data_IF_181105623755
#
_entry.id   IF_181105623755
#
_cell.length_a   1.000
_cell.length_b   1.000
_cell.length_c   1.000
_cell.angle_alpha   90.00
_cell.angle_beta   90.00
_cell.angle_gamma   90.00
#
_symmetry.space_group_name_H-M   'P 1'
#
loop_
_entity.id
_entity.type
_entity.pdbx_description
1 polymer ?
#
# COMPACT_ATOMS: atom_id res chain seq x y z
N UNK A 1 -10.41 0.12 -19.40
CA UNK A 1 -10.80 0.65 -18.66
C UNK A 1 -10.40 1.44 -17.70
N UNK A 2 -10.86 2.33 -16.71
CA UNK A 2 -10.10 3.02 -15.67
C UNK A 2 -10.68 2.75 -14.70
N UNK A 3 -9.19 1.68 -13.62
CA UNK A 3 -9.80 1.20 -12.31
C UNK A 3 -8.47 1.19 -11.94
N UNK A 4 -8.31 1.14 -10.58
CA UNK A 4 -7.16 0.71 -9.66
C UNK A 4 -6.99 -0.63 -9.60
N UNK A 5 -6.38 -1.36 -10.25
CA UNK A 5 -5.76 -2.83 -9.81
C UNK A 5 -4.52 -3.28 -8.96
N UNK A 6 -4.88 -4.28 -8.84
CA UNK A 6 -3.02 -4.69 -7.79
C UNK A 6 -3.27 -6.40 -8.16
N UNK A 7 -1.77 -6.77 -8.82
CA UNK A 7 -1.67 -8.10 -9.45
C UNK A 7 -1.02 -8.62 -8.05
N UNK A 8 -0.86 -9.75 -7.48
CA UNK A 8 -0.10 -10.27 -6.57
C UNK A 8 1.20 -11.29 -7.33
N UNK A 9 1.64 -10.88 -7.48
CA UNK A 9 3.17 -11.70 -8.56
C UNK A 9 4.13 -12.83 -7.20
N UNK A 10 2.93 -12.71 -6.24
CA UNK A 10 4.01 -13.92 -5.30
C UNK A 10 3.49 -15.13 -5.00
N UNK A 11 4.20 -15.97 -4.27
CA UNK A 11 3.45 -17.63 -4.50
C UNK A 11 2.61 -17.78 -3.44
N UNK A 12 2.38 -16.46 -2.31
CA UNK A 12 1.50 -16.30 -1.25
C UNK A 12 0.06 -16.13 -1.37
N UNK A 13 -0.69 -16.35 -0.26
CA UNK A 13 -1.30 -15.22 -0.27
C UNK A 13 -1.70 -14.43 0.42
N UNK A 14 -2.38 -12.88 -0.06
CA UNK A 14 -2.05 -11.77 0.09
C UNK A 14 -3.19 -11.04 0.70
N UNK A 15 -3.31 -10.03 1.60
CA UNK A 15 -4.60 -9.19 2.31
C UNK A 15 -3.68 -7.71 2.07
N UNK A 16 -4.61 -7.19 1.29
CA UNK A 16 -4.66 -5.74 0.82
C UNK A 16 -5.63 -4.98 1.45
N UNK A 17 -4.89 -3.88 2.10
CA UNK A 17 -6.12 -2.39 2.50
C UNK A 17 -5.69 -1.62 1.61
N UNK A 18 -6.43 -0.36 1.52
CA UNK A 18 -6.69 0.73 0.45
C UNK A 18 -6.51 1.91 0.94
N UNK A 19 -5.49 3.02 0.46
CA UNK A 19 -6.18 4.48 1.41
C UNK A 19 -6.03 5.52 0.05
N UNK A 20 -7.40 6.17 0.56
CA UNK A 20 -7.24 7.37 -0.70
C UNK A 20 -7.90 7.85 0.04
N UNK A 21 -8.17 9.44 -0.74
CA UNK A 21 -8.40 10.74 -0.65
C UNK A 21 -9.50 11.28 -1.48
N UNK A 22 -11.02 11.18 -1.75
CA UNK A 22 -11.71 12.09 -2.63
C UNK A 22 -12.56 13.17 -2.15
N UNK A 23 -13.33 13.60 -2.66
CA UNK A 23 -14.07 14.87 -2.39
C UNK A 23 -15.14 14.79 -0.89
N UNK A 24 -14.83 14.03 -0.69
CA UNK A 24 -15.40 13.42 0.81
C UNK A 24 -14.05 13.88 1.85
N UNK A 25 -13.22 13.50 1.56
CA UNK A 25 -11.90 13.23 2.62
C UNK A 25 -11.34 11.77 2.31
N UNK A 26 -10.66 11.78 3.29
CA UNK A 26 -10.04 10.19 3.49
C UNK A 26 -10.90 9.09 4.06
N UNK A 27 -10.29 7.83 3.19
CA UNK A 27 -11.28 6.82 3.51
C UNK A 27 -10.15 5.50 3.28
N UNK A 28 -9.86 4.78 3.88
CA UNK A 28 -9.43 3.60 4.07
C UNK A 28 -10.12 1.99 4.46
N UNK A 29 -9.76 1.06 3.36
CA UNK A 29 -10.83 0.03 2.88
C UNK A 29 -9.91 -1.43 3.64
N UNK A 30 -10.56 -2.49 3.55
CA UNK A 30 -9.69 -3.43 3.87
C UNK A 30 -10.72 -4.86 3.78
N UNK A 31 -10.67 -5.83 3.69
CA UNK A 31 -9.63 -6.35 3.43
C UNK A 31 -9.69 -7.17 2.04
N UNK A 32 -8.85 -7.09 1.03
CA UNK A 32 -8.85 -7.91 -0.09
C UNK A 32 -8.11 -8.97 -0.31
N UNK A 33 -8.62 -10.21 -0.26
CA UNK A 33 -7.49 -11.44 -0.23
C UNK A 33 -7.07 -11.71 -1.68
N UNK A 34 -6.15 -11.81 -2.04
CA UNK A 34 -5.62 -11.69 -3.52
C UNK A 34 -4.99 -12.79 -3.28
N UNK A 35 -5.29 -14.18 -4.05
CA UNK A 35 -4.65 -15.32 -4.04
C UNK A 35 -3.35 -15.07 -4.46
N UNK A 36 -2.17 -16.16 -5.19
CA UNK A 36 -1.00 -16.09 -5.60
C UNK A 36 -1.32 -16.21 -7.06
N UNK A 37 -0.48 -14.80 -7.72
CA UNK A 37 -0.64 -15.03 -9.50
C UNK A 37 -1.68 -14.65 -9.88
N UNK A 38 -2.92 -13.78 -8.85
CA UNK A 38 -3.99 -13.43 -9.22
C UNK A 38 -3.51 -12.00 -9.80
N UNK A 39 -4.72 -11.06 -10.28
CA UNK A 39 -4.72 -9.48 -10.31
C UNK A 39 -6.36 -9.33 -9.74
N UNK A 40 -6.55 -8.26 -8.35
CA UNK A 40 -8.20 -8.03 -8.21
C UNK A 40 -8.09 -6.35 -8.25
N UNK A 41 -9.71 -6.49 -9.39
CA UNK A 41 -9.48 -4.97 -9.18
C UNK A 41 -9.92 -3.97 -7.32
N UNK A 42 -9.61 -3.01 -7.20
CA UNK A 42 -10.03 -2.59 -5.82
C UNK A 42 -10.77 -1.81 -6.21
N UNK A 43 -10.32 -0.72 -6.97
CA UNK A 43 -11.75 0.22 -7.15
C UNK A 43 -12.05 0.91 -8.47
N UNK A 44 -13.35 0.38 -9.10
CA UNK A 44 -13.87 0.52 -10.32
C UNK A 44 -14.15 2.24 -10.60
N UNK A 45 -13.47 2.23 -12.03
CA UNK A 45 -13.71 3.78 -13.08
C UNK A 45 -12.52 4.69 -12.50
N UNK A 46 -12.78 5.90 -13.16
CA UNK A 46 -11.52 6.21 -13.27
C UNK A 46 -11.19 7.18 -11.78
N UNK A 47 -10.10 6.81 -11.59
CA UNK A 47 -9.50 7.62 -10.66
C UNK A 47 -9.88 8.93 -10.21
N UNK A 48 -9.69 9.27 -8.60
CA UNK A 48 -10.11 10.39 -8.21
C UNK A 48 -8.88 11.08 -7.37
N UNK A 49 -7.74 10.62 -7.59
CA UNK A 49 -6.66 11.29 -6.91
C UNK A 49 -5.46 10.59 -7.51
N UNK A 50 -4.48 11.65 -7.44
CA UNK A 50 -3.56 10.90 -7.92
C UNK A 50 -2.34 9.58 -7.58
N UNK A 51 -2.79 9.98 -5.82
CA UNK A 51 -1.84 9.58 -4.73
C UNK A 51 -3.06 8.05 -4.31
N UNK A 52 -2.69 6.95 -4.04
CA UNK A 52 -3.30 5.97 -3.11
C UNK A 52 -2.67 5.43 -2.54
N UNK A 53 -2.45 4.44 -1.46
CA UNK A 53 -2.06 4.35 -0.34
C UNK A 53 -2.30 2.81 0.10
N UNK A 54 -1.29 1.83 0.22
CA UNK A 54 -1.48 0.50 -0.01
C UNK A 54 -0.95 0.11 1.49
N UNK A 55 -1.32 -1.07 1.94
CA UNK A 55 -0.96 -1.69 2.69
C UNK A 55 -1.02 -3.18 2.71
N UNK A 56 -0.21 -4.04 2.72
CA UNK A 56 -0.33 -5.42 2.05
C UNK A 56 0.07 -6.73 3.07
N UNK A 57 -0.30 -7.47 3.31
CA UNK A 57 -0.06 -9.02 4.47
C UNK A 57 0.35 -10.15 3.87
N UNK A 58 1.27 -10.76 3.55
CA UNK A 58 1.79 -11.88 3.39
C UNK A 58 0.82 -12.84 4.55
N UNK A 59 -0.10 -13.74 4.10
CA UNK A 59 -0.74 -14.92 4.97
C UNK A 59 0.15 -15.95 5.06
N UNK A 60 0.62 -16.45 4.04
CA UNK A 60 1.37 -17.69 3.89
C UNK A 60 2.53 -17.64 4.70
N UNK A 61 3.66 -16.68 4.05
CA UNK A 61 4.86 -16.58 4.64
C UNK A 61 5.20 -15.54 5.47
N UNK A 62 4.39 -15.15 6.28
CA UNK A 62 4.48 -13.65 6.91
C UNK A 62 5.48 -12.18 6.54
N UNK A 63 5.31 -11.24 7.35
CA UNK A 63 5.73 -10.43 6.53
C UNK A 63 4.62 -9.02 6.02
N UNK A 64 4.91 -8.23 5.73
CA UNK A 64 4.07 -7.22 5.19
C UNK A 64 4.88 -6.07 3.79
N UNK A 65 4.20 -5.53 3.53
CA UNK A 65 4.81 -4.75 2.11
C UNK A 65 3.88 -2.98 3.16
N UNK A 66 4.28 -2.32 4.04
CA UNK A 66 4.19 -1.19 4.33
C UNK A 66 5.06 0.07 4.28
N UNK A 67 4.74 1.01 4.64
CA UNK A 67 5.57 2.73 4.54
C UNK A 67 5.21 3.62 5.65
N UNK A 68 5.17 4.88 5.22
CA UNK A 68 5.42 5.36 6.24
C UNK A 68 4.18 6.90 6.53
N UNK A 69 2.88 6.30 5.48
CA UNK A 69 1.99 6.84 5.47
C UNK A 69 1.29 6.25 6.32
N UNK A 70 0.74 6.94 7.48
CA UNK A 70 0.24 6.30 9.04
C UNK A 70 -1.56 6.83 8.41
N UNK A 71 -2.04 5.32 8.79
CA UNK A 71 -3.59 5.51 8.09
C UNK A 71 -4.33 4.95 9.54
N UNK A 72 -5.58 4.47 9.17
CA UNK A 72 -6.69 3.49 10.23
C UNK A 72 -6.74 2.51 9.80
N UNK A 73 -6.73 1.13 10.61
CA UNK A 73 -7.22 -0.18 9.77
C UNK A 73 -7.34 -0.79 11.06
N UNK A 74 -8.31 -1.72 10.40
CA UNK A 74 -8.46 -3.17 11.55
C UNK A 74 -8.45 -4.71 11.22
N UNK A 75 -8.25 -5.55 12.13
CA UNK A 75 -8.00 -6.99 12.06
C UNK A 75 -9.26 -7.45 10.81
N UNK A 76 -10.29 -7.04 10.89
CA UNK A 76 -11.70 -7.47 10.60
C UNK A 76 -11.78 -6.30 9.21
N UNK A 77 -12.71 -6.85 8.08
CA UNK A 77 -12.83 -6.16 7.13
C UNK A 77 -13.73 -4.56 7.46
N UNK A 78 -13.34 -3.57 6.95
CA UNK A 78 -13.33 -2.47 7.41
C UNK A 78 -13.58 -1.32 6.06
N UNK A 79 -14.31 -0.11 6.48
CA UNK A 79 -14.56 0.93 5.52
C UNK A 79 -14.32 1.79 6.61
N UNK A 80 -13.35 2.80 6.56
CA UNK A 80 -13.29 3.61 7.68
C UNK A 80 -12.77 5.07 7.57
N UNK A 81 -13.44 5.80 7.97
CA UNK A 81 -13.78 7.30 7.31
C UNK A 81 -12.61 8.56 8.05
N UNK A 82 -11.63 9.02 7.30
CA UNK A 82 -10.65 9.85 8.35
C UNK A 82 -9.31 8.77 8.85
N UNK A 83 -7.96 9.58 8.70
CA UNK A 83 -6.92 8.52 9.03
C UNK A 83 -6.08 9.17 10.01
N UNK A 84 -7.42 10.30 11.02
CA UNK A 84 -6.30 10.88 12.14
C UNK A 84 -6.83 9.87 13.51
N UNK A 85 -5.93 9.61 14.69
CA UNK A 85 -6.59 9.36 16.19
C UNK A 85 -6.90 7.94 15.76
N UNK A 86 -6.60 7.48 15.32
CA UNK A 86 -6.59 5.78 14.84
C UNK A 86 -7.12 5.10 16.32
N UNK A 87 -6.35 5.10 16.98
CA UNK A 87 -6.15 4.62 18.24
C UNK A 87 -7.24 4.99 19.04
N UNK A 88 -7.18 6.36 19.05
CA UNK A 88 -8.36 6.56 20.05
C UNK A 88 -9.57 6.47 19.51
N UNK A 89 -9.82 6.37 18.46
CA UNK A 89 -11.18 5.47 18.41
C UNK A 89 -11.47 4.31 17.89
N UNK A 90 -10.20 3.19 18.37
CA UNK A 90 -10.49 2.12 18.06
C UNK A 90 -9.85 1.12 17.17
N UNK A 91 -9.14 1.60 16.42
CA UNK A 91 -8.51 1.12 15.10
C UNK A 91 -7.37 1.04 14.99
N UNK A 92 -5.92 0.37 14.99
CA UNK A 92 -5.27 0.22 14.57
C UNK A 92 -4.51 1.46 13.63
N UNK A 93 -3.55 1.64 14.15
CA UNK A 93 -2.28 2.75 13.41
C UNK A 93 -1.36 2.00 12.50
N UNK A 94 -1.67 2.05 11.14
CA UNK A 94 -0.96 1.14 10.45
C UNK A 94 -0.03 2.16 9.29
N UNK A 95 0.86 1.30 9.01
CA UNK A 95 2.01 2.44 8.04
C UNK A 95 1.55 1.65 6.40
N UNK A 96 1.18 2.76 5.70
CA UNK A 96 0.59 2.64 4.17
C UNK A 96 1.19 3.20 3.15
N UNK A 97 2.35 2.17 2.18
CA UNK A 97 3.16 2.86 1.62
C UNK A 97 2.50 3.50 -0.10
N UNK A 98 2.93 4.57 -0.39
CA UNK A 98 2.17 5.50 -1.27
C UNK A 98 2.63 5.29 -2.68
N UNK A 99 1.53 4.97 -3.41
CA UNK A 99 1.48 4.78 -5.02
C UNK A 99 1.53 6.14 -5.85
N UNK A 100 2.17 6.56 -6.51
CA UNK A 100 2.00 7.74 -7.70
C UNK A 100 1.42 7.49 -8.63
N UNK A 101 0.27 7.81 -9.11
CA UNK A 101 -0.62 7.45 -10.54
C UNK A 101 -0.14 8.40 -11.45
N UNK A 102 0.01 9.52 -10.96
CA UNK A 102 0.76 10.06 -12.01
C UNK A 102 -0.51 11.09 -12.86
N UNK A 103 -1.54 10.65 -12.27
CA UNK A 103 -2.95 11.20 -12.46
C UNK A 103 -2.80 10.64 -14.11
N UNK A 104 -3.05 9.74 -13.39
CA UNK A 104 -3.09 8.45 -14.93
C UNK A 104 -4.90 8.18 -14.05
N UNK A 105 -5.68 8.08 -15.55
CA UNK A 105 -7.09 7.45 -14.87
C UNK A 105 -7.42 6.01 -14.42
N UNK A 106 -6.18 5.64 -14.97
CA UNK A 106 -5.91 4.08 -13.97
C UNK A 106 -4.99 3.57 -14.13
N UNK A 107 -4.45 2.75 -13.07
CA UNK A 107 -3.31 1.84 -12.37
C UNK A 107 -3.66 0.43 -12.12
N UNK A 108 -2.51 -0.07 -12.11
CA UNK A 108 -2.34 -1.16 -11.55
C UNK A 108 -0.38 -1.53 -10.77
N UNK A 109 -0.78 -1.73 -9.88
CA UNK A 109 0.09 -2.37 -9.01
C UNK A 109 0.59 -3.53 -8.98
N UNK A 110 2.07 -4.02 -9.04
CA UNK A 110 2.47 -5.13 -8.80
C UNK A 110 3.14 -5.19 -7.54
N UNK A 111 2.83 -6.82 -6.96
CA UNK A 111 3.38 -7.15 -5.45
C UNK A 111 4.27 -8.15 -6.17
N UNK A 112 5.53 -7.91 -5.51
CA UNK A 112 6.17 -9.00 -5.49
C UNK A 112 6.60 -9.36 -4.67
N UNK A 113 7.53 -10.83 -4.07
CA UNK A 113 7.93 -11.22 -3.33
C UNK A 113 8.40 -10.07 -2.08
N UNK A 114 8.18 -10.06 -0.99
CA UNK A 114 8.94 -9.04 0.43
C UNK A 114 10.44 -9.33 0.16
N UNK A 115 10.56 -10.42 -0.66
CA UNK A 115 12.20 -10.73 0.27
C UNK A 115 13.14 -10.36 -1.32
N UNK A 116 12.28 -10.03 -2.40
CA UNK A 116 12.71 -9.67 -3.50
C UNK A 116 12.62 -8.04 -3.57
N UNK A 117 11.93 -7.56 -2.61
CA UNK A 117 12.00 -6.20 -2.41
C UNK A 117 12.61 -5.54 -1.49
N UNK A 118 13.50 -6.24 -0.58
CA UNK A 118 14.38 -6.08 0.38
C UNK A 118 15.69 -5.45 -0.72
N UNK A 119 16.38 -4.23 -0.36
CA UNK A 119 17.24 -3.83 -0.74
C UNK A 119 18.38 -3.91 -0.41
N UNK A 120 18.62 -5.11 -0.66
CA UNK A 120 19.60 -5.64 -0.01
C UNK A 120 20.66 -5.79 -1.66
N UNK A 121 20.07 -5.19 -2.06
CA UNK A 121 20.64 -4.93 -3.42
C UNK A 121 20.40 -3.72 -4.00
N UNK A 122 19.99 -3.89 -3.20
CA UNK A 122 20.23 -2.75 -3.39
C UNK A 122 20.13 -1.60 -4.58
N UNK A 123 19.85 -1.94 -3.74
CA UNK A 123 19.45 -1.72 -4.13
C UNK A 123 19.21 -1.23 -4.71
N UNK A 124 19.08 -0.93 -5.27
CA UNK A 124 18.84 -0.36 -5.36
C UNK A 124 18.23 0.60 -5.64
N UNK A 125 18.25 0.39 -5.51
CA UNK A 125 18.15 1.19 -5.08
C UNK A 125 17.72 1.68 -5.00
N UNK A 126 17.49 1.82 -4.47
CA UNK A 126 17.49 2.34 -4.02
C UNK A 126 17.47 3.20 -3.93
N UNK A 127 17.25 2.70 -3.95
CA UNK A 127 17.87 3.17 -3.48
C UNK A 127 17.77 3.87 -2.78
N UNK A 128 17.85 3.39 -2.82
CA UNK A 128 18.02 4.25 -2.50
C UNK A 128 17.53 4.57 -2.17
N UNK A 129 17.71 4.15 -1.93
CA UNK A 129 17.28 4.57 -1.36
C UNK A 129 17.70 5.04 -0.75
N UNK A 130 16.96 4.20 -0.85
CA UNK A 130 17.30 4.32 -0.82
C UNK A 130 16.38 4.34 0.02
N UNK A 131 16.24 4.44 -0.28
CA UNK A 131 16.08 4.22 0.43
C UNK A 131 15.36 3.93 0.86
N UNK A 132 15.02 3.81 0.82
CA UNK A 132 14.97 3.53 1.13
C UNK A 132 13.98 3.11 1.00
N UNK A 133 13.63 2.66 0.43
CA UNK A 133 13.90 2.93 0.87
C UNK A 133 13.22 3.43 0.28
N UNK A 134 12.54 2.45 0.44
CA UNK A 134 12.63 2.81 -0.23
C UNK A 134 11.93 2.56 -0.45
N UNK A 135 11.41 1.72 -0.35
CA UNK A 135 11.01 1.97 -0.25
C UNK A 135 11.03 2.65 -0.59
N UNK A 136 10.17 1.55 -1.07
CA UNK A 136 10.47 1.66 -0.53
C UNK A 136 10.25 1.68 -0.93
N UNK A 137 9.48 1.93 -1.14
CA UNK A 137 9.99 1.65 -1.40
C UNK A 137 9.87 2.58 -1.21
N UNK A 138 9.71 1.94 -1.67
CA UNK A 138 10.07 2.93 -1.03
C UNK A 138 10.95 2.86 -0.96
N UNK A 139 10.50 2.58 -0.93
CA UNK A 139 10.71 2.97 -0.24
C UNK A 139 11.45 3.67 -0.59
N UNK A 140 11.30 3.49 -0.08
CA UNK A 140 11.66 3.46 0.67
C UNK A 140 12.04 4.70 0.74
N UNK A 141 11.26 5.35 1.21
CA UNK A 141 12.25 5.58 1.22
C UNK A 141 12.38 6.30 1.26
N UNK A 142 12.26 6.47 1.60
CA UNK A 142 12.50 7.19 2.56
C UNK A 142 12.51 8.12 2.25
N UNK A 143 12.25 7.95 2.60
CA UNK A 143 12.35 8.39 3.03
C UNK A 143 12.13 9.13 3.34
N UNK A 144 12.69 9.00 3.24
CA UNK A 144 12.15 9.61 3.61
C UNK A 144 11.81 10.09 4.62
N UNK A 145 12.10 9.80 4.82
CA UNK A 145 11.75 10.20 5.21
C UNK A 145 11.29 10.86 5.78
N UNK A 146 10.68 10.34 5.62
CA UNK A 146 10.83 10.61 6.63
C UNK A 146 10.16 10.41 6.94
N UNK A 147 10.45 10.45 7.08
CA UNK A 147 9.96 9.91 7.48
C UNK A 147 9.81 9.68 8.76
N UNK A 148 9.89 9.57 8.93
CA UNK A 148 9.97 8.97 9.24
C UNK A 148 9.49 9.17 10.22
N UNK A 149 9.12 8.80 10.65
CA UNK A 149 8.75 8.64 10.87
C UNK A 149 8.64 8.32 11.67
#
# INVERSE_FOLDING_TARGET
>A
MADFRLCNNTGSRVGIALGYKDAEGWTTEGWWNVPARTCETLLRGALVARYYYIYAIDYDRGGEWSGHAFMCSREKEFTIRGIGNCLARGYDRTGFFEVDTGEQRSWTVQLTDSAEQTPDRPLPSRAPPGPSRPPSAAPTTPPANGGRQ
#
